data_IF_487493294752
#
_entry.id   IF_487493294752
#
_cell.length_a   1.000
_cell.length_b   1.000
_cell.length_c   1.000
_cell.angle_alpha   90.00
_cell.angle_beta   90.00
_cell.angle_gamma   90.00
#
_symmetry.space_group_name_H-M   'P 1'
#
loop_
_entity.id
_entity.type
_entity.pdbx_description
1 polymer ?
#
# COMPACT_ATOMS: atom_id res chain seq x y z
N UNK A 1 -6.61 4.63 -17.34
CA UNK A 1 -7.53 5.32 -16.34
C UNK A 1 -7.50 4.27 -15.13
N UNK A 2 -7.75 4.60 -14.19
CA UNK A 2 -7.92 3.79 -12.53
C UNK A 2 -9.43 3.59 -12.80
N UNK A 3 -9.95 2.35 -12.21
CA UNK A 3 -10.91 1.95 -12.71
C UNK A 3 -11.24 0.31 -11.44
N UNK A 4 -12.21 0.14 -10.96
CA UNK A 4 -12.89 -0.75 -9.76
C UNK A 4 -11.90 -1.83 -10.24
N UNK A 5 -12.16 -2.40 -11.61
CA UNK A 5 -11.01 -3.23 -11.84
C UNK A 5 -9.78 -3.62 -11.40
N UNK A 6 -9.18 -2.57 -12.02
CA UNK A 6 -7.83 -2.60 -11.45
C UNK A 6 -7.38 -2.36 -10.11
N UNK A 7 -7.92 -2.02 -9.62
CA UNK A 7 -8.30 -1.98 -8.01
C UNK A 7 -8.05 -3.57 -7.30
N UNK A 8 -9.02 -4.27 -7.97
CA UNK A 8 -9.56 -5.39 -7.91
C UNK A 8 -7.98 -6.51 -7.92
N UNK A 9 -7.53 -6.26 -9.58
CA UNK A 9 -6.47 -6.80 -9.89
C UNK A 9 -5.38 -6.47 -9.14
N UNK A 10 -5.19 -5.41 -8.58
CA UNK A 10 -3.64 -5.38 -7.75
C UNK A 10 -4.06 -5.95 -6.49
N UNK A 11 -5.19 -5.62 -5.89
CA UNK A 11 -5.81 -6.12 -4.64
C UNK A 11 -5.01 -8.09 -4.96
N UNK A 12 -5.50 -8.64 -5.69
CA UNK A 12 -4.64 -10.04 -5.78
C UNK A 12 -3.72 -10.07 -6.06
N UNK A 13 -3.00 -9.18 -6.87
CA UNK A 13 -1.01 -9.24 -6.79
C UNK A 13 -0.65 -9.44 -5.05
N UNK A 14 -1.37 -8.28 -4.56
CA UNK A 14 -0.53 -8.28 -3.39
C UNK A 14 -1.40 -9.10 -1.82
N UNK A 15 -2.26 -9.74 -2.41
CA UNK A 15 -2.81 -10.92 -1.47
C UNK A 15 -1.83 -11.79 -1.24
N UNK A 16 -1.62 -11.54 0.24
CA UNK A 16 -0.54 -12.30 0.73
C UNK A 16 0.82 -12.21 0.78
N UNK A 17 1.60 -11.12 0.16
CA UNK A 17 2.80 -10.43 0.46
C UNK A 17 2.51 -9.08 1.48
N UNK A 18 1.81 -8.51 1.19
CA UNK A 18 0.74 -6.94 1.85
C UNK A 18 0.17 -7.71 3.04
N UNK A 19 0.44 -6.76 4.52
CA UNK A 19 -0.73 -7.17 5.78
C UNK A 19 -1.83 -6.51 5.50
N UNK A 20 -2.85 -7.36 5.83
CA UNK A 20 -4.39 -6.98 5.29
C UNK A 20 -4.77 -6.36 6.84
N UNK A 21 -4.32 -5.12 6.89
CA UNK A 21 -4.54 -4.32 7.90
C UNK A 21 -5.84 -3.94 8.11
N UNK A 22 -6.36 -4.16 9.77
CA UNK A 22 -7.62 -3.74 9.73
C UNK A 22 -8.21 -2.08 10.17
N UNK A 23 -9.99 -2.25 9.71
CA UNK A 23 -9.82 -0.70 9.51
C UNK A 23 -10.85 -0.75 11.21
N UNK A 24 -10.25 0.70 11.79
CA UNK A 24 -10.81 0.68 13.17
C UNK A 24 -11.41 2.17 13.07
N UNK A 25 -12.67 1.84 13.75
CA UNK A 25 -13.54 3.29 14.31
C UNK A 25 -13.30 3.64 15.23
N UNK A 26 -12.51 5.51 14.89
CA UNK A 26 -11.56 6.71 15.45
C UNK A 26 -12.64 7.02 16.33
N UNK A 27 -12.81 6.80 17.84
CA UNK A 27 -13.72 7.89 18.87
C UNK A 27 -13.50 9.13 18.82
N UNK A 28 -12.22 9.16 19.11
CA UNK A 28 -11.94 10.87 18.83
C UNK A 28 -11.71 11.62 17.98
N UNK A 29 -11.46 11.21 16.81
CA UNK A 29 -11.78 11.94 15.52
C UNK A 29 -13.17 12.14 15.22
N UNK A 30 -13.95 10.90 15.09
CA UNK A 30 -15.26 10.76 15.16
C UNK A 30 -16.28 11.86 16.24
N UNK A 31 -16.04 12.18 16.50
CA UNK A 31 -16.45 12.78 18.39
C UNK A 31 -15.90 14.34 17.68
N UNK A 32 -15.00 14.41 17.30
CA UNK A 32 -14.35 16.13 16.79
C UNK A 32 -14.87 16.65 15.59
N UNK A 33 -14.99 15.71 14.41
CA UNK A 33 -15.68 16.31 13.72
C UNK A 33 -17.17 15.78 12.88
N UNK A 34 -17.67 15.20 13.86
CA UNK A 34 -19.48 14.61 14.05
C UNK A 34 -19.82 13.75 13.06
N UNK A 35 -18.49 12.88 12.62
CA UNK A 35 -18.60 11.85 11.49
C UNK A 35 -18.08 10.63 11.72
N UNK A 36 -18.72 9.66 11.49
CA UNK A 36 -18.05 8.48 11.53
C UNK A 36 -16.65 8.15 10.96
N UNK A 37 -15.91 8.12 11.47
CA UNK A 37 -14.56 8.46 11.30
C UNK A 37 -13.77 7.08 11.13
N UNK A 38 -13.24 6.49 10.06
CA UNK A 38 -12.04 5.39 10.16
C UNK A 38 -10.89 5.01 9.99
N UNK A 39 -9.68 4.54 10.99
CA UNK A 39 -8.17 4.30 10.23
C UNK A 39 -8.30 3.28 10.21
N UNK A 40 -7.73 3.20 8.72
CA UNK A 40 -6.84 2.00 8.03
C UNK A 40 -5.57 1.53 8.66
N UNK A 41 -5.15 0.93 9.30
CA UNK A 41 -3.36 0.70 10.04
C UNK A 41 -2.48 0.18 9.71
N UNK A 42 -1.86 1.10 8.31
CA UNK A 42 -1.08 1.18 7.70
C UNK A 42 0.45 1.22 8.00
N UNK A 43 0.39 1.64 8.96
CA UNK A 43 1.49 1.73 10.19
C UNK A 43 1.61 0.20 10.96
N UNK A 44 1.05 -0.77 10.40
CA UNK A 44 1.19 -2.41 10.84
C UNK A 44 1.97 -3.08 10.05
N UNK A 45 2.01 -2.36 8.61
CA UNK A 45 2.68 -2.91 7.56
C UNK A 45 4.20 -3.54 7.93
N UNK A 46 4.35 -4.29 7.36
CA UNK A 46 6.56 -4.92 7.46
C UNK A 46 6.77 -3.52 7.45
N UNK A 47 6.71 -2.79 6.89
CA UNK A 47 7.71 -1.60 6.60
C UNK A 47 6.92 0.02 6.85
N UNK A 48 6.14 -0.28 7.79
CA UNK A 48 5.03 0.41 8.67
C UNK A 48 4.59 1.59 7.97
N UNK A 49 4.04 1.59 6.84
CA UNK A 49 3.70 2.64 5.78
C UNK A 49 2.71 1.73 4.88
N UNK A 50 2.11 2.80 4.29
CA UNK A 50 1.11 1.97 3.11
C UNK A 50 2.08 1.74 2.07
N UNK A 51 3.33 2.57 1.73
CA UNK A 51 3.77 2.41 0.50
C UNK A 51 4.31 1.19 -0.27
N UNK A 52 4.61 -0.16 0.91
CA UNK A 52 4.89 -1.31 -0.04
C UNK A 52 3.58 -1.80 -1.04
N UNK A 53 2.14 -1.16 -0.88
CA UNK A 53 1.48 -1.88 -1.73
C UNK A 53 1.44 -1.44 -3.17
N UNK A 54 1.94 0.16 -3.44
CA UNK A 54 2.24 0.29 -4.73
C UNK A 54 3.55 0.23 -5.00
N UNK A 55 4.83 0.35 -4.27
CA UNK A 55 5.92 -0.50 -4.70
C UNK A 55 5.94 -2.39 -4.89
N UNK A 56 5.63 -2.80 -4.15
CA UNK A 56 5.13 -4.13 -4.65
C UNK A 56 4.53 -4.58 -6.19
N UNK A 57 3.08 -3.64 -6.07
CA UNK A 57 2.32 -3.65 -6.99
C UNK A 57 3.17 -3.10 -8.55
N UNK A 58 3.92 -2.22 -8.68
CA UNK A 58 4.44 -1.30 -9.23
C UNK A 58 6.10 -2.55 -9.90
N UNK A 59 6.67 -2.69 -9.06
CA UNK A 59 7.84 -3.77 -9.42
C UNK A 59 7.12 -5.26 -9.98
N UNK A 60 5.99 -5.15 -9.46
CA UNK A 60 5.40 -6.84 -10.20
C UNK A 60 4.84 -6.81 -11.47
N UNK A 61 4.36 -5.22 -11.92
CA UNK A 61 4.50 -5.31 -13.59
C UNK A 61 5.22 -4.98 -14.22
N UNK A 62 6.31 -5.20 -14.00
CA UNK A 62 7.60 -4.96 -14.62
C UNK A 62 7.62 -6.30 -15.54
N UNK A 63 8.06 -6.12 -17.03
CA UNK A 63 8.49 -7.47 -17.84
C UNK A 63 9.83 -8.18 -16.96
N UNK A 64 10.04 -9.07 -17.38
CA UNK A 64 11.43 -9.95 -17.06
C UNK A 64 12.30 -9.24 -16.92
N UNK A 65 12.78 -8.77 -18.40
CA UNK A 65 13.91 -7.79 -18.47
C UNK A 65 14.26 -6.04 -18.32
N UNK A 66 12.95 -5.89 -17.93
CA UNK A 66 13.03 -4.75 -16.67
C UNK A 66 13.24 -5.42 -15.24
N UNK A 67 13.19 -6.37 -15.10
CA UNK A 67 13.52 -6.96 -13.55
C UNK A 67 14.87 -7.20 -13.81
N UNK A 68 15.55 -7.79 -14.72
CA UNK A 68 16.94 -8.10 -14.93
C UNK A 68 17.99 -6.69 -14.92
N UNK A 69 17.43 -5.34 -15.33
CA UNK A 69 17.78 -4.23 -15.49
C UNK A 69 17.77 -3.51 -13.70
N UNK A 70 17.21 -3.93 -13.19
CA UNK A 70 17.30 -3.64 -11.81
C UNK A 70 15.97 -2.26 -11.80
N UNK A 71 16.14 -1.25 -10.55
CA UNK A 71 15.19 -0.80 -10.13
C UNK A 71 16.14 0.25 -9.61
N UNK A 72 15.80 1.56 -9.48
CA UNK A 72 16.42 3.06 -8.35
C UNK A 72 15.28 3.22 -7.59
N UNK A 73 15.35 3.97 -6.54
CA UNK A 73 14.17 4.72 -6.04
C UNK A 73 15.33 5.87 -5.35
N UNK A 74 14.69 6.93 -5.13
CA UNK A 74 15.02 8.27 -4.10
C UNK A 74 13.75 8.43 -3.11
N UNK A 75 14.22 7.51 -1.62
CA UNK A 75 13.49 8.35 -0.97
C UNK A 75 14.00 8.44 0.82
N UNK A 76 13.44 9.17 1.29
CA UNK A 76 13.81 9.05 3.01
C UNK A 76 13.42 8.34 3.63
N UNK A 77 12.98 7.42 3.75
CA UNK A 77 13.19 5.86 3.92
C UNK A 77 11.69 4.52 3.67
N UNK A 78 10.33 5.19 3.85
CA UNK A 78 9.33 4.42 3.87
C UNK A 78 9.34 3.65 2.30
N UNK A 79 9.43 4.47 1.18
CA UNK A 79 9.12 3.77 -0.12
C UNK A 79 10.54 2.91 -0.50
N UNK A 80 11.32 3.77 -0.23
CA UNK A 80 12.70 2.86 0.04
C UNK A 80 12.72 0.79 0.47
N UNK A 81 11.99 1.34 1.50
CA UNK A 81 11.82 -0.27 2.19
C UNK A 81 11.10 -1.35 1.38
N UNK A 82 10.13 -0.63 1.13
CA UNK A 82 9.15 -0.89 0.29
C UNK A 82 9.49 -1.84 -1.54
N UNK A 83 10.52 -0.82 -1.72
CA UNK A 83 11.19 -1.57 -3.25
C UNK A 83 12.33 -2.46 -2.81
#
# INVERSE_FOLDING_TARGET
MLSARKVEEAYQVLKGVVVRTSLHYDRYLSEKYGAEIFTKRENEQRVRSFKIRGAYYAISQLTDQEKMAGVVCASAGNHAQGV
#
